data_IF_482205445666
#
_entry.id   IF_482205445666
#
_cell.length_a   1.000
_cell.length_b   1.000
_cell.length_c   1.000
_cell.angle_alpha   90.00
_cell.angle_beta   90.00
_cell.angle_gamma   90.00
#
_symmetry.space_group_name_H-M   'P 1'
#
loop_
_entity.id
_entity.type
_entity.pdbx_description
1 polymer ?
#
# COMPACT_ATOMS: atom_id res chain seq x y z
N UNK A 1 12.87 -28.03 -6.28
CA UNK A 1 13.59 -27.84 -4.92
C UNK A 1 13.28 -25.86 -5.00
N UNK A 2 12.22 -25.62 -3.88
CA UNK A 2 11.92 -24.23 -3.54
C UNK A 2 13.84 -23.47 -3.38
N UNK A 3 13.62 -22.56 -4.12
CA UNK A 3 14.63 -22.01 -3.99
C UNK A 3 14.74 -21.03 -2.49
N UNK A 4 15.59 -21.17 -1.60
CA UNK A 4 15.43 -20.48 0.17
C UNK A 4 15.67 -18.95 -0.72
N UNK A 5 14.81 -18.54 -0.69
CA UNK A 5 15.15 -16.72 -0.45
C UNK A 5 15.82 -16.88 0.65
N UNK A 6 16.79 -15.76 -0.01
CA UNK A 6 18.01 -15.42 1.48
C UNK A 6 17.53 -14.06 2.26
N UNK A 7 17.37 -14.02 3.41
CA UNK A 7 17.09 -13.18 4.39
C UNK A 7 16.88 -11.59 4.04
N UNK A 8 18.14 -11.83 3.26
CA UNK A 8 18.56 -9.95 2.26
C UNK A 8 17.40 -9.68 1.68
N UNK A 9 16.78 -10.40 0.95
CA UNK A 9 15.90 -10.40 0.14
C UNK A 9 14.32 -10.31 0.72
N UNK A 10 13.86 -10.48 1.35
CA UNK A 10 12.48 -10.57 2.31
C UNK A 10 12.59 -8.94 2.57
N UNK A 11 11.36 -8.29 2.07
CA UNK A 11 10.92 -7.34 2.23
C UNK A 11 10.77 -6.51 0.77
N UNK A 12 10.87 -4.73 1.40
CA UNK A 12 11.20 -4.40 -0.26
C UNK A 12 12.93 -3.49 -0.42
N UNK A 13 13.13 -3.89 -1.60
CA UNK A 13 14.42 -3.71 -1.91
C UNK A 13 14.52 -2.56 -3.17
N UNK A 14 15.04 -1.76 -3.23
CA UNK A 14 15.28 -0.73 -3.63
C UNK A 14 16.19 -0.75 -4.85
N UNK A 15 16.66 -0.78 -6.01
CA UNK A 15 18.00 -1.17 -6.63
C UNK A 15 18.45 -0.20 -7.72
N UNK A 16 18.93 0.62 -7.08
CA UNK A 16 19.17 2.32 -8.64
C UNK A 16 18.32 2.39 -9.13
N UNK A 17 17.19 3.00 -8.16
CA UNK A 17 15.90 3.32 -7.91
C UNK A 17 16.35 5.18 -8.62
N UNK A 18 15.73 5.57 -9.58
CA UNK A 18 15.32 6.58 -10.07
C UNK A 18 13.82 7.00 -10.58
N UNK A 19 13.58 8.03 -9.88
CA UNK A 19 12.05 7.95 -10.18
C UNK A 19 11.96 9.45 -10.26
N UNK A 20 11.04 10.61 -10.82
CA UNK A 20 10.56 11.72 -10.91
C UNK A 20 9.14 11.76 -12.19
N UNK A 21 8.28 12.72 -12.37
CA UNK A 21 7.87 13.50 -13.28
C UNK A 21 8.16 13.96 -14.83
N UNK A 22 7.25 13.10 -15.67
CA UNK A 22 8.08 13.51 -17.20
C UNK A 22 9.58 12.89 -17.43
N UNK A 23 10.31 13.92 -17.46
CA UNK A 23 11.29 14.37 -17.98
C UNK A 23 12.38 14.64 -16.34
N UNK A 24 11.67 14.83 -15.76
CA UNK A 24 12.14 15.65 -14.33
C UNK A 24 12.63 14.44 -13.09
N UNK A 25 14.13 14.58 -13.23
CA UNK A 25 14.29 13.82 -12.15
C UNK A 25 14.23 13.85 -10.50
N UNK A 26 13.78 13.61 -9.45
CA UNK A 26 13.51 13.97 -8.31
C UNK A 26 14.28 13.15 -7.31
N UNK A 27 14.24 11.97 -7.43
CA UNK A 27 15.57 10.99 -6.99
C UNK A 27 16.17 10.30 -7.95
N UNK A 28 17.63 9.74 -7.54
CA UNK A 28 18.17 9.09 -8.20
C UNK A 28 19.51 8.14 -7.66
N UNK A 29 19.64 6.96 -8.00
CA UNK A 29 20.31 5.85 -8.01
C UNK A 29 19.83 5.88 -6.54
N UNK A 30 18.84 5.71 -5.82
CA UNK A 30 18.04 5.03 -4.32
C UNK A 30 18.59 3.86 -4.48
N UNK A 31 19.43 2.91 -3.59
CA UNK A 31 19.67 2.01 -3.10
C UNK A 31 19.27 1.36 -1.46
N UNK A 32 18.21 0.86 -1.32
CA UNK A 32 17.54 1.04 0.47
C UNK A 32 16.97 -0.36 0.25
N UNK A 33 17.09 -1.51 1.13
CA UNK A 33 16.51 -2.23 2.10
C UNK A 33 14.94 -1.89 3.45
N UNK A 34 13.85 -2.57 2.60
CA UNK A 34 13.10 -2.04 4.02
C UNK A 34 12.95 -3.38 4.56
N UNK A 35 13.26 -3.73 5.67
CA UNK A 35 12.96 -5.30 5.92
C UNK A 35 11.85 -5.51 6.30
N UNK A 36 11.17 -6.27 6.34
CA UNK A 36 9.97 -6.93 7.16
C UNK A 36 10.06 -6.72 8.58
N UNK A 37 8.77 -6.65 8.98
CA UNK A 37 8.75 -6.36 10.39
C UNK A 37 8.68 -5.67 11.15
N UNK A 38 9.20 -4.50 10.75
CA UNK A 38 10.40 -3.56 10.93
C UNK A 38 9.71 -1.90 10.64
N UNK A 39 9.51 -0.93 11.66
CA UNK A 39 9.30 0.01 11.29
C UNK A 39 10.67 0.94 10.44
N UNK A 40 10.27 1.65 9.69
CA UNK A 40 11.12 2.49 8.81
C UNK A 40 10.39 3.62 8.50
N UNK A 41 11.10 4.71 8.93
CA UNK A 41 10.79 6.64 8.84
C UNK A 41 11.53 6.72 7.80
N UNK A 42 10.93 7.59 6.80
CA UNK A 42 12.08 8.26 5.76
C UNK A 42 11.64 9.91 6.28
N UNK A 43 12.58 10.02 6.64
CA UNK A 43 12.63 12.02 6.93
C UNK A 43 13.80 12.72 6.27
N UNK A 44 13.57 14.32 5.76
CA UNK A 44 14.24 15.15 5.14
C UNK A 44 13.49 16.06 5.05
N UNK A 45 13.95 17.19 4.42
CA UNK A 45 13.54 18.56 4.24
C UNK A 45 11.60 18.31 3.12
N UNK A 46 11.49 19.19 3.10
CA UNK A 46 10.19 19.38 2.62
C UNK A 46 10.87 19.82 0.72
N UNK A 47 10.11 18.49 -0.42
CA UNK A 47 10.38 18.40 -1.74
C UNK A 47 12.20 18.20 -2.10
N UNK A 48 12.46 17.15 -0.76
CA UNK A 48 13.43 16.01 -0.93
C UNK A 48 13.19 15.16 -1.61
N UNK A 49 11.81 14.97 -2.16
CA UNK A 49 11.63 13.93 -3.12
C UNK A 49 11.17 12.09 -1.90
N UNK A 50 10.81 12.55 -0.58
CA UNK A 50 10.08 11.44 0.03
C UNK A 50 8.67 10.90 -0.60
N UNK A 51 7.87 11.61 -1.24
CA UNK A 51 6.63 11.49 -1.50
C UNK A 51 6.59 11.13 -3.02
N UNK A 52 8.04 11.47 -3.68
CA UNK A 52 8.10 10.59 -5.30
C UNK A 52 8.55 9.28 -4.92
N UNK A 53 9.67 9.04 -3.79
CA UNK A 53 9.78 7.77 -3.86
C UNK A 53 8.73 6.66 -2.72
N UNK A 54 7.44 7.27 -2.05
CA UNK A 54 7.02 6.54 -1.48
C UNK A 54 5.50 6.31 -2.96
N UNK A 55 5.67 7.07 -3.90
CA UNK A 55 4.74 6.65 -4.43
C UNK A 55 5.35 5.83 -6.07
N UNK A 56 6.73 5.52 -6.14
CA UNK A 56 7.01 4.51 -6.86
C UNK A 56 6.95 3.27 -5.97
N UNK A 57 7.51 3.41 -4.98
CA UNK A 57 7.92 1.79 -4.42
C UNK A 57 6.12 1.76 -4.09
N UNK A 58 4.94 1.76 -3.96
CA UNK A 58 3.88 1.97 -4.24
C UNK A 58 2.84 1.71 -5.08
N UNK A 59 4.22 1.87 -6.32
CA UNK A 59 3.64 1.27 -7.74
C UNK A 59 2.72 2.54 -8.53
N UNK A 60 2.26 3.63 -7.34
CA UNK A 60 1.95 4.89 -8.06
C UNK A 60 2.33 5.58 -9.16
N UNK A 61 3.49 5.10 -9.40
CA UNK A 61 4.88 5.93 -10.25
C UNK A 61 5.76 5.12 -10.66
N UNK A 62 5.65 4.76 -12.12
CA UNK A 62 6.74 4.50 -12.89
C UNK A 62 7.72 4.47 -12.27
N UNK A 63 9.24 3.95 -12.22
CA UNK A 63 10.53 4.31 -12.08
C UNK A 63 11.22 4.76 -13.28
N UNK A 64 11.90 5.81 -13.26
CA UNK A 64 12.91 6.32 -14.83
C UNK A 64 14.10 5.13 -14.81
N UNK A 65 14.44 4.80 -13.21
CA UNK A 65 15.45 4.03 -13.51
C UNK A 65 15.70 2.59 -13.00
N UNK A 66 16.43 2.09 -12.35
CA UNK A 66 16.09 1.08 -11.46
C UNK A 66 15.16 -0.09 -11.05
N UNK A 67 14.86 -0.56 -9.77
CA UNK A 67 13.46 -1.29 -9.68
C UNK A 67 13.70 -1.50 -8.46
N UNK A 68 12.19 -1.25 -8.25
CA UNK A 68 11.34 -1.87 -7.07
C UNK A 68 11.28 -3.18 -6.61
N UNK A 69 11.56 -4.10 -5.87
CA UNK A 69 11.53 -5.51 -5.56
C UNK A 69 10.55 -5.22 -4.03
N UNK A 70 9.48 -6.36 -4.48
CA UNK A 70 8.99 -7.05 -3.17
C UNK A 70 8.94 -8.43 -3.04
N UNK A 71 10.22 -9.12 -1.87
CA UNK A 71 10.21 -10.50 -1.18
C UNK A 71 10.93 -11.02 -3.28
N UNK A 72 11.76 -10.36 -3.12
CA UNK A 72 12.75 -10.38 -4.37
C UNK A 72 11.91 -10.80 -5.96
N UNK A 73 10.75 -10.31 -6.31
CA UNK A 73 9.54 -9.67 -7.29
C UNK A 73 9.84 -8.69 -7.78
N UNK A 74 10.40 -8.23 -8.91
CA UNK A 74 10.23 -6.57 -9.15
C UNK A 74 8.51 -6.01 -9.30
N UNK A 75 7.94 -5.70 -8.21
CA UNK A 75 7.10 -5.08 -8.29
C UNK A 75 5.85 -4.62 -9.36
N UNK A 76 6.51 -3.87 -10.22
CA UNK A 76 6.10 -3.49 -11.71
C UNK A 76 5.85 -4.32 -12.94
N UNK A 77 6.21 -5.45 -12.37
CA UNK A 77 6.07 -6.49 -13.29
C UNK A 77 4.38 -7.66 -12.81
N UNK A 78 4.60 -7.29 -11.65
CA UNK A 78 3.80 -8.42 -10.95
C UNK A 78 2.16 -8.10 -11.34
N UNK A 79 1.33 -9.16 -11.44
CA UNK A 79 0.03 -8.77 -11.84
C UNK A 79 -0.59 -7.48 -10.49
N UNK A 80 -1.06 -6.34 -10.65
CA UNK A 80 -1.95 -5.40 -9.80
C UNK A 80 -2.23 -6.26 -8.68
N UNK A 81 -3.28 -7.05 -8.55
CA UNK A 81 -4.42 -7.37 -7.93
C UNK A 81 -3.53 -8.49 -6.64
N UNK A 82 -1.83 -9.05 -7.34
CA UNK A 82 -0.79 -9.73 -6.40
C UNK A 82 -0.10 -8.78 -5.36
N UNK A 83 -0.09 -7.54 -5.85
CA UNK A 83 0.95 -6.52 -5.38
C UNK A 83 0.05 -5.68 -4.03
N UNK A 84 -1.40 -5.66 -4.60
CA UNK A 84 -2.56 -5.17 -3.54
C UNK A 84 -3.02 -6.35 -2.39
N UNK A 85 -2.57 -7.44 -2.44
CA UNK A 85 -2.66 -8.29 -1.47
C UNK A 85 -1.32 -8.51 -0.05
N UNK A 86 -0.53 -7.30 -1.19
CA UNK A 86 0.64 -7.72 0.26
C UNK A 86 0.99 -6.23 0.35
N UNK A 87 1.08 -5.30 -0.47
CA UNK A 87 1.18 -3.75 -0.40
C UNK A 87 -0.06 -2.29 -0.70
N UNK A 88 0.46 -2.40 1.21
CA UNK A 88 -1.30 -0.96 0.64
C UNK A 88 -0.48 0.55 1.24
N UNK A 89 -1.32 1.42 0.69
CA UNK A 89 -0.94 2.84 1.22
C UNK A 89 -1.56 3.66 1.51
N UNK A 90 -1.75 4.26 2.78
CA UNK A 90 -2.44 5.30 3.08
C UNK A 90 -2.07 7.04 2.90
N UNK A 91 -2.40 7.38 2.00
CA UNK A 91 -2.12 8.93 1.42
C UNK A 91 -2.63 10.01 3.15
N UNK A 92 -1.63 11.19 2.61
CA UNK A 92 -1.46 11.95 3.25
C UNK A 92 -2.96 12.38 3.63
N UNK A 93 -3.99 12.68 2.83
CA UNK A 93 -5.43 13.17 2.39
C UNK A 93 -6.01 11.82 1.80
N UNK A 94 -6.51 11.31 2.66
CA UNK A 94 -7.38 10.21 1.93
C UNK A 94 -8.73 10.49 0.80
N UNK A 95 -9.10 10.60 -0.33
CA UNK A 95 -10.14 11.02 -0.66
C UNK A 95 -11.50 9.88 -0.62
N UNK A 96 -12.43 10.22 0.62
CA UNK A 96 -13.52 9.37 0.85
C UNK A 96 -13.92 9.70 -0.34
N UNK A 97 -15.14 8.70 -0.91
CA UNK A 97 -16.41 9.03 -1.49
C UNK A 97 -17.77 9.39 -0.39
N UNK A 98 -18.32 10.71 -1.10
CA UNK A 98 -19.55 10.81 0.01
C UNK A 98 -20.60 9.35 0.17
N UNK A 99 -20.85 9.76 1.13
CA UNK A 99 -22.34 8.85 1.66
C UNK A 99 -21.85 7.02 1.76
N UNK A 100 -20.50 6.70 1.84
CA UNK A 100 -20.18 5.77 2.01
C UNK A 100 -20.11 5.62 3.61
N UNK A 101 -20.49 4.74 4.65
CA UNK A 101 -20.39 3.89 5.78
C UNK A 101 -18.79 3.60 6.07
N UNK A 102 -18.76 3.36 7.41
CA UNK A 102 -17.53 2.51 7.48
C UNK A 102 -17.28 1.28 7.19
N UNK A 103 -17.81 0.41 7.14
CA UNK A 103 -18.00 -0.63 7.25
C UNK A 103 -17.73 -0.85 5.47
N UNK A 104 -18.60 -0.05 4.72
CA UNK A 104 -18.61 -0.28 2.98
C UNK A 104 -17.35 0.24 2.57
N UNK A 105 -16.36 1.30 3.33
CA UNK A 105 -15.17 2.08 3.23
C UNK A 105 -13.75 0.65 3.35
N UNK A 106 -13.82 0.10 4.55
CA UNK A 106 -13.16 -1.40 4.98
C UNK A 106 -13.39 -2.47 3.78
N UNK A 107 -14.77 -2.60 3.60
CA UNK A 107 -14.92 -3.97 2.77
C UNK A 107 -14.38 -3.28 1.30
N UNK A 108 -13.79 -2.54 1.13
CA UNK A 108 -13.20 -2.28 -0.06
C UNK A 108 -11.79 -3.14 -0.41
N UNK A 109 -10.98 -2.82 0.97
CA UNK A 109 -10.00 -3.55 1.40
C UNK A 109 -9.84 -5.20 0.55
N UNK A 110 -11.20 -5.70 0.63
CA UNK A 110 -11.58 -6.95 -0.23
C UNK A 110 -11.07 -6.84 -1.57
N UNK A 111 -11.72 -6.13 -2.32
CA UNK A 111 -11.21 -6.18 -3.77
C UNK A 111 -9.98 -6.89 -4.19
N UNK A 112 -9.05 -7.20 -3.69
CA UNK A 112 -8.36 -8.11 -4.55
C UNK A 112 -8.32 -9.28 -4.47
N UNK A 113 -9.23 -10.07 -3.53
CA UNK A 113 -9.64 -11.02 -3.33
C UNK A 113 -11.06 -11.90 -3.69
N UNK A 114 -11.73 -10.58 -4.00
CA UNK A 114 -12.49 -10.96 -4.86
C UNK A 114 -12.73 -11.27 -6.73
N UNK A 115 -12.89 -12.50 -7.37
CA UNK A 115 -13.07 -12.86 -8.56
C UNK A 115 -14.02 -11.85 -9.46
N UNK A 116 -14.04 -12.14 -10.74
CA UNK A 116 -14.64 -11.16 -11.43
C UNK A 116 -16.39 -12.10 -11.20
N UNK A 117 -16.49 -13.05 -10.79
CA UNK A 117 -18.02 -13.69 -10.20
C UNK A 117 -17.60 -14.09 -9.04
N UNK A 118 -17.01 -13.69 -8.15
CA UNK A 118 -16.81 -13.69 -6.60
C UNK A 118 -17.96 -13.46 -5.80
N UNK A 119 -18.87 -13.73 -5.21
CA UNK A 119 -19.81 -13.46 -4.51
C UNK A 119 -18.60 -12.53 -3.25
N UNK A 120 -19.25 -11.61 -2.10
CA UNK A 120 -19.06 -11.45 -1.03
C UNK A 120 -19.56 -12.75 -0.23
N UNK A 121 -18.22 -13.30 0.60
CA UNK A 121 -18.09 -14.30 1.59
C UNK A 121 -17.90 -14.15 2.86
N UNK A 122 -18.39 -15.40 3.44
CA UNK A 122 -18.07 -15.22 5.19
C UNK A 122 -16.76 -15.01 5.80
N UNK A 123 -15.60 -15.24 4.47
CA UNK A 123 -14.52 -15.13 4.67
C UNK A 123 -13.61 -13.09 4.38
N UNK A 124 -14.99 -12.92 3.85
CA UNK A 124 -14.92 -11.49 3.34
C UNK A 124 -15.38 -10.58 4.90
N UNK A 125 -16.45 -10.80 5.27
CA UNK A 125 -16.93 -10.55 6.47
C UNK A 125 -15.96 -10.46 7.64
N UNK A 126 -15.59 -11.62 7.63
CA UNK A 126 -14.56 -11.64 9.00
C UNK A 126 -13.39 -10.96 8.85
N UNK A 127 -12.97 -11.51 7.99
CA UNK A 127 -11.74 -10.28 7.70
C UNK A 127 -11.73 -8.20 7.88
N UNK A 128 -13.29 -7.79 7.40
CA UNK A 128 -13.71 -6.67 7.76
C UNK A 128 -13.83 -6.20 9.08
N UNK A 129 -14.47 -7.22 9.45
CA UNK A 129 -14.84 -7.19 11.17
C UNK A 129 -13.46 -6.95 11.87
N UNK A 130 -12.75 -7.73 11.99
CA UNK A 130 -11.44 -8.05 12.30
C UNK A 130 -10.53 -6.80 12.23
N UNK A 131 -10.43 -6.45 11.07
CA UNK A 131 -9.69 -4.95 10.89
C UNK A 131 -10.61 -4.16 11.47
N UNK A 132 -11.61 -3.66 11.67
CA UNK A 132 -12.48 -2.82 12.57
C UNK A 132 -11.98 -2.99 13.97
N UNK A 133 -12.06 -4.31 14.27
CA UNK A 133 -11.82 -3.85 15.65
C UNK A 133 -10.10 -4.23 16.17
N UNK A 134 -9.67 -4.48 15.27
CA UNK A 134 -8.06 -4.06 15.44
C UNK A 134 -7.78 -2.64 15.79
N UNK A 135 -8.91 -1.77 14.61
CA UNK A 135 -8.62 -0.21 14.80
C UNK A 135 -9.60 0.16 15.13
N UNK A 136 -10.40 -0.20 16.13
CA UNK A 136 -11.50 0.26 17.61
C UNK A 136 -12.30 0.84 16.63
N UNK A 137 -12.58 0.52 15.37
CA UNK A 137 -13.76 1.48 14.82
C UNK A 137 -14.94 0.78 14.29
N UNK A 138 -14.95 -0.41 15.03
CA UNK A 138 -16.58 -1.13 15.02
C UNK A 138 -17.72 -0.74 15.42
N UNK A 139 -17.75 0.29 16.24
CA UNK A 139 -18.54 1.03 16.67
C UNK A 139 -19.04 2.06 15.72
N UNK A 140 -18.53 2.34 14.65
CA UNK A 140 -18.88 3.48 13.50
C UNK A 140 -18.89 2.26 12.54
N UNK A 141 -19.55 1.04 12.59
CA UNK A 141 -19.58 0.96 11.37
C UNK A 141 -20.79 1.08 9.97
N UNK A 142 -21.72 1.64 11.29
CA UNK A 142 -23.24 2.02 9.84
C UNK A 142 -22.63 3.35 10.04
N UNK A 143 -22.00 4.34 10.57
CA UNK A 143 -22.13 5.93 10.45
C UNK A 143 -21.57 6.29 9.15
N UNK A 144 -22.13 6.88 8.21
CA UNK A 144 -21.00 7.84 7.18
C UNK A 144 -19.50 8.26 7.58
N UNK A 145 -18.85 8.06 7.00
CA UNK A 145 -17.17 8.27 7.08
C UNK A 145 -16.99 9.84 7.08
N UNK A 146 -17.64 10.44 6.69
CA UNK A 146 -17.78 11.86 6.39
C UNK A 146 -18.88 12.59 7.87
N UNK A 147 -19.21 11.88 8.44
CA UNK A 147 -19.57 12.64 9.95
C UNK A 147 -18.78 12.38 10.96
N UNK A 148 -17.16 11.58 10.88
CA UNK A 148 -16.62 11.22 11.57
C UNK A 148 -15.79 12.56 12.07
N UNK A 149 -14.76 12.78 13.28
CA UNK A 149 -14.14 13.11 13.27
C UNK A 149 -12.57 13.08 12.90
N UNK A 150 -11.64 14.25 12.67
CA UNK A 150 -10.36 13.64 11.87
C UNK A 150 -9.51 12.74 12.67
N UNK A 151 -10.18 12.54 14.15
CA UNK A 151 -9.48 11.49 15.13
C UNK A 151 -10.04 10.09 14.61
N UNK A 152 -11.05 9.99 14.49
CA UNK A 152 -12.26 9.00 14.24
C UNK A 152 -11.85 8.42 12.62
N UNK A 153 -11.53 9.02 11.81
CA UNK A 153 -11.06 9.07 10.59
C UNK A 153 -9.40 8.68 10.63
#
# INVERSE_FOLDING_TARGET
MPQRVMPAEQGIVLDSLSAGYGQTLIVDDIQLTIPHGKMTVLAGANGSGKSTLLSTIARMLKPLGGSVRLDGQTIHTMPTRAVSRQLGILPQSPLTPEGLTVFELVSRGRYPWQGLMRQWSDADERAVEEAMALTGTAEFAHLPVDSLSGGQR
#
